data_IF_137464877357
#
_entry.id   IF_137464877357
#
_cell.length_a   1.000
_cell.length_b   1.000
_cell.length_c   1.000
_cell.angle_alpha   90.00
_cell.angle_beta   90.00
_cell.angle_gamma   90.00
#
_symmetry.space_group_name_H-M   'P 1'
#
loop_
_entity.id
_entity.type
_entity.pdbx_description
1 polymer ?
#
# COMPACT_ATOMS: atom_id res chain seq x y z
N UNK A 1 -58.11 -11.24 -13.98
CA UNK A 1 -56.54 -11.85 -14.66
C UNK A 1 -55.69 -10.67 -13.52
N UNK A 2 -55.25 -11.20 -11.92
CA UNK A 2 -54.49 -10.15 -11.77
C UNK A 2 -53.47 -10.96 -11.29
N UNK A 3 -52.04 -11.15 -11.47
CA UNK A 3 -51.06 -12.13 -10.64
C UNK A 3 -49.58 -11.61 -11.49
N UNK A 4 -48.88 -11.73 -11.23
CA UNK A 4 -47.27 -11.10 -11.27
C UNK A 4 -47.40 -9.62 -10.74
N UNK A 5 -46.55 -9.29 -9.53
CA UNK A 5 -45.85 -8.34 -9.55
C UNK A 5 -45.52 -8.26 -7.74
N UNK A 6 -44.57 -9.71 -7.92
CA UNK A 6 -44.35 -9.46 -6.16
C UNK A 6 -42.94 -10.33 -6.43
N UNK A 7 -41.87 -10.38 -6.86
CA UNK A 7 -40.44 -10.97 -6.67
C UNK A 7 -39.13 -10.02 -7.39
N UNK A 8 -39.15 -8.56 -7.29
CA UNK A 8 -38.21 -8.00 -7.30
C UNK A 8 -37.68 -7.30 -6.35
N UNK A 9 -38.21 -6.93 -5.64
CA UNK A 9 -37.67 -6.09 -3.88
C UNK A 9 -37.14 -6.86 -3.42
N UNK A 10 -37.05 -8.08 -3.18
CA UNK A 10 -36.19 -9.06 -1.97
C UNK A 10 -34.74 -9.12 -2.22
N UNK A 11 -34.20 -9.28 -3.48
CA UNK A 11 -33.18 -9.27 -4.08
C UNK A 11 -32.10 -8.12 -3.73
N UNK A 12 -32.78 -7.01 -3.91
CA UNK A 12 -31.84 -5.84 -3.49
C UNK A 12 -32.42 -5.48 -2.04
N UNK A 13 -32.67 -5.90 -0.68
CA UNK A 13 -32.39 -5.11 -0.16
C UNK A 13 -31.98 -6.66 0.94
N UNK A 14 -31.69 -7.56 0.93
CA UNK A 14 -30.62 -8.55 1.24
C UNK A 14 -29.34 -8.77 0.66
N UNK A 15 -29.13 -8.01 -0.37
CA UNK A 15 -27.44 -7.57 -0.84
C UNK A 15 -27.24 -6.17 -0.04
N UNK A 16 -28.04 -5.06 0.22
CA UNK A 16 -28.13 -4.03 1.12
C UNK A 16 -27.81 -4.44 2.44
N UNK A 17 -28.25 -5.30 3.14
CA UNK A 17 -28.22 -5.69 4.18
C UNK A 17 -26.56 -6.86 4.60
N UNK A 18 -26.44 -7.35 3.78
CA UNK A 18 -25.08 -7.84 3.63
C UNK A 18 -23.66 -6.74 3.93
N UNK A 19 -23.97 -5.83 3.28
CA UNK A 19 -23.22 -5.02 2.83
C UNK A 19 -22.80 -3.76 4.04
N UNK A 20 -23.96 -3.21 4.91
CA UNK A 20 -24.06 -2.82 5.99
C UNK A 20 -23.31 -3.83 7.14
N UNK A 21 -23.58 -4.71 6.76
CA UNK A 21 -22.54 -5.44 8.36
C UNK A 21 -21.35 -5.55 8.05
N UNK A 22 -20.67 -5.34 6.87
CA UNK A 22 -19.15 -5.38 6.96
C UNK A 22 -18.85 -4.24 7.54
N UNK A 23 -17.46 -4.20 8.20
CA UNK A 23 -17.10 -3.22 8.57
C UNK A 23 -15.44 -3.44 9.08
N UNK A 24 -14.69 -2.69 9.25
CA UNK A 24 -13.18 -2.66 9.91
C UNK A 24 -12.86 -1.88 10.67
N UNK A 25 -12.78 -2.51 11.76
CA UNK A 25 -12.53 -1.75 13.19
C UNK A 25 -10.92 -1.58 13.22
N UNK A 26 -10.60 -0.41 13.02
CA UNK A 26 -8.97 0.48 13.70
C UNK A 26 -8.88 0.76 15.00
N UNK A 27 -7.87 -0.23 15.38
CA UNK A 27 -7.63 0.27 17.04
C UNK A 27 -6.59 1.04 17.22
N UNK A 28 -5.44 0.80 16.61
CA UNK A 28 -4.63 1.75 16.59
C UNK A 28 -4.22 2.11 15.11
N UNK A 29 -3.56 2.99 15.31
CA UNK A 29 -2.61 3.96 14.04
C UNK A 29 -1.28 4.80 14.86
N UNK A 30 -0.38 4.65 13.92
CA UNK A 30 1.27 4.69 14.64
C UNK A 30 2.15 4.88 13.25
N UNK A 31 3.59 5.96 13.42
CA UNK A 31 4.10 5.84 12.82
C UNK A 31 5.11 4.82 13.23
N UNK A 32 5.33 3.40 12.20
CA UNK A 32 6.19 2.71 12.20
C UNK A 32 7.56 2.70 11.97
N UNK A 33 8.09 3.55 10.93
CA UNK A 33 9.24 3.81 10.14
C UNK A 33 9.06 5.48 9.73
N UNK A 34 10.12 6.45 9.87
CA UNK A 34 10.00 7.64 9.26
C UNK A 34 11.32 8.13 9.31
N UNK A 35 11.84 8.65 7.95
CA UNK A 35 12.76 9.47 7.71
C UNK A 35 12.78 10.39 6.76
N UNK A 36 13.55 11.54 6.93
CA UNK A 36 13.55 12.86 5.96
C UNK A 36 14.43 13.20 6.05
N UNK A 37 15.54 13.20 4.85
CA UNK A 37 16.52 13.69 3.97
C UNK A 37 16.62 15.17 3.27
N UNK A 38 17.67 15.60 3.50
CA UNK A 38 18.25 17.08 2.75
C UNK A 38 19.33 17.06 2.58
N UNK A 39 20.07 16.31 1.83
CA UNK A 39 21.20 16.32 1.64
C UNK A 39 22.41 17.06 1.06
N UNK A 40 21.51 18.17 0.15
CA UNK A 40 21.93 19.36 -0.15
C UNK A 40 21.76 20.56 0.45
N UNK A 41 21.13 20.59 1.85
CA UNK A 41 21.32 21.51 2.41
C UNK A 41 22.65 22.27 2.67
N UNK A 42 22.81 23.38 3.42
CA UNK A 42 21.86 24.66 2.92
C UNK A 42 22.08 24.86 1.44
N UNK A 43 22.10 24.75 0.62
CA UNK A 43 22.09 25.18 -0.78
C UNK A 43 21.58 25.39 -1.36
N UNK A 44 20.23 24.26 -1.39
CA UNK A 44 19.06 23.56 -2.14
C UNK A 44 17.65 24.47 -1.65
N UNK A 45 18.13 24.93 -0.28
CA UNK A 45 17.40 25.94 0.04
C UNK A 45 17.40 27.82 -0.07
N UNK A 46 18.77 28.17 -0.93
CA UNK A 46 19.10 29.38 -0.92
C UNK A 46 18.95 29.46 -3.00
N UNK A 47 19.39 28.50 -3.41
CA UNK A 47 19.72 28.69 -4.49
C UNK A 47 18.57 28.63 -5.73
N UNK A 48 17.94 29.16 -6.62
CA UNK A 48 16.73 28.86 -7.06
C UNK A 48 17.17 28.09 -8.24
N UNK A 49 16.75 26.46 -7.86
CA UNK A 49 17.39 25.59 -8.87
C UNK A 49 15.90 25.39 -9.68
N UNK A 50 15.10 25.55 -9.50
CA UNK A 50 13.74 26.03 -10.35
C UNK A 50 12.75 24.69 -9.85
N UNK A 51 11.93 24.34 -10.29
CA UNK A 51 10.87 23.20 -10.29
C UNK A 51 11.35 22.25 -10.45
N UNK A 52 11.34 21.60 -9.10
CA UNK A 52 11.72 19.74 -8.79
C UNK A 52 10.98 18.99 -9.50
N UNK A 53 11.53 17.87 -9.95
CA UNK A 53 10.51 16.63 -10.29
C UNK A 53 10.36 15.77 -8.98
N UNK A 54 9.40 15.03 -8.89
CA UNK A 54 8.79 14.71 -7.07
C UNK A 54 8.21 13.08 -7.96
N UNK A 55 8.77 12.07 -7.75
CA UNK A 55 8.60 11.01 -7.84
C UNK A 55 7.66 10.21 -6.48
N UNK A 56 6.95 10.19 -6.58
CA UNK A 56 6.26 9.14 -5.39
C UNK A 56 5.84 7.81 -5.84
N UNK A 57 6.37 7.20 -4.42
CA UNK A 57 6.06 5.51 -4.56
C UNK A 57 5.51 5.39 -3.50
N UNK A 58 4.05 4.41 -3.98
CA UNK A 58 3.10 3.81 -2.72
C UNK A 58 3.40 2.44 -2.54
N UNK A 59 3.37 1.69 -1.38
CA UNK A 59 2.89 0.12 -1.46
C UNK A 59 2.03 -0.11 -0.03
N UNK A 60 1.60 -0.97 0.06
CA UNK A 60 0.78 -1.98 1.32
C UNK A 60 1.05 -3.15 1.51
N UNK A 61 1.17 -3.00 2.66
CA UNK A 61 1.88 -4.92 2.80
C UNK A 61 0.86 -5.16 4.22
N UNK A 62 0.41 -6.53 4.78
CA UNK A 62 -0.32 -6.28 5.59
C UNK A 62 0.05 -8.04 6.32
N UNK A 63 0.42 -7.94 8.06
CA UNK A 63 0.87 -9.09 8.72
C UNK A 63 -0.31 -9.77 9.71
N UNK A 64 -0.82 -11.00 9.94
CA UNK A 64 -1.35 -11.24 10.55
C UNK A 64 -1.00 -11.49 12.15
N UNK A 65 -1.67 -10.44 12.96
CA UNK A 65 -0.63 -10.32 14.56
C UNK A 65 -0.98 -11.26 15.12
N UNK A 66 -2.59 -11.99 15.20
CA UNK A 66 -3.57 -12.67 16.09
C UNK A 66 -4.44 -13.13 15.63
N UNK A 67 -5.59 -13.49 16.37
CA UNK A 67 -7.22 -14.30 15.74
C UNK A 67 -7.67 -13.10 15.47
N UNK A 68 -7.98 -12.72 14.38
CA UNK A 68 -8.46 -11.81 13.48
C UNK A 68 -8.04 -10.35 13.39
N UNK A 69 -6.83 -10.30 13.90
CA UNK A 69 -6.14 -8.73 13.61
C UNK A 69 -5.01 -8.64 12.93
N UNK A 70 -4.97 -7.62 12.39
CA UNK A 70 -3.89 -7.44 11.35
C UNK A 70 -3.35 -6.59 11.35
N UNK A 71 -1.84 -6.00 10.88
CA UNK A 71 -1.42 -4.93 10.73
C UNK A 71 -1.07 -4.46 9.67
N UNK A 72 -1.67 -4.00 8.77
CA UNK A 72 -1.54 -2.71 8.13
C UNK A 72 -0.75 -1.68 8.06
N UNK A 73 0.25 -2.20 6.88
CA UNK A 73 1.61 -1.06 6.58
C UNK A 73 1.45 -0.50 5.13
N UNK A 74 1.47 0.85 5.29
CA UNK A 74 1.08 2.12 4.43
C UNK A 74 2.39 2.86 4.33
N UNK A 75 3.08 2.01 2.68
CA UNK A 75 4.59 2.65 2.72
C UNK A 75 4.31 4.05 1.98
N UNK A 76 4.77 5.08 2.18
CA UNK A 76 4.76 6.49 1.28
C UNK A 76 6.61 6.74 1.10
N UNK A 77 7.07 6.79 -0.17
CA UNK A 77 8.34 7.27 -0.78
C UNK A 77 8.19 8.56 -1.37
N UNK A 78 8.57 9.37 -0.95
CA UNK A 78 8.61 10.94 -2.40
C UNK A 78 9.98 11.37 -2.23
N UNK A 79 10.94 11.16 -3.71
CA UNK A 79 12.15 11.68 -3.77
C UNK A 79 11.66 13.44 -4.94
N UNK A 80 12.44 14.59 -4.26
CA UNK A 80 12.86 15.22 -5.07
C UNK A 80 13.99 15.91 -5.91
N UNK A 81 13.95 16.06 -7.07
CA UNK A 81 15.34 16.44 -7.73
C UNK A 81 15.16 17.51 -8.66
N UNK A 82 16.03 18.67 -8.35
CA UNK A 82 16.00 19.59 -9.53
C UNK A 82 17.09 19.29 -10.52
N UNK A 83 16.63 19.06 -11.69
CA UNK A 83 18.12 18.49 -12.71
C UNK A 83 18.47 17.46 -12.25
N UNK A 84 19.90 17.84 -11.27
CA UNK A 84 20.83 16.19 -10.93
C UNK A 84 20.62 16.72 -9.62
N UNK A 85 20.62 17.52 -8.87
CA UNK A 85 20.36 17.47 -7.56
C UNK A 85 19.06 17.13 -6.39
N UNK A 86 19.55 15.98 -6.25
CA UNK A 86 18.66 15.61 -4.80
C UNK A 86 18.25 17.08 -3.92
N UNK A 87 16.96 17.42 -3.84
CA UNK A 87 16.20 18.59 -3.27
C UNK A 87 15.91 17.70 -1.78
N UNK A 88 15.30 16.61 -1.21
CA UNK A 88 15.19 15.87 -0.82
C UNK A 88 14.15 14.62 -0.70
N UNK A 89 14.68 13.68 0.12
CA UNK A 89 13.89 12.25 0.10
C UNK A 89 13.02 12.17 1.50
N UNK A 90 12.00 11.40 1.46
CA UNK A 90 11.15 10.99 2.55
C UNK A 90 10.37 9.62 2.10
N UNK A 91 11.18 9.10 3.26
CA UNK A 91 10.17 7.43 3.79
C UNK A 91 9.26 7.41 5.04
N UNK A 92 7.88 6.57 4.71
CA UNK A 92 7.21 6.81 5.46
C UNK A 92 6.57 5.55 6.01
N UNK A 93 6.74 4.68 6.80
CA UNK A 93 6.00 3.18 7.09
C UNK A 93 4.90 3.91 7.98
N UNK A 94 3.49 4.22 7.82
CA UNK A 94 2.35 4.53 8.48
C UNK A 94 1.53 2.74 8.70
N UNK A 95 1.29 2.65 9.63
CA UNK A 95 0.44 1.26 10.56
C UNK A 95 -0.70 1.47 10.83
N UNK A 96 -1.58 0.40 10.95
CA UNK A 96 -2.95 0.94 11.73
C UNK A 96 -3.21 -1.12 11.98
N UNK A 97 -3.27 -1.35 12.89
CA UNK A 97 -4.03 -1.96 13.96
C UNK A 97 -5.51 -2.40 13.56
N UNK A 98 -6.05 -3.48 12.47
CA UNK A 98 -7.22 -3.60 12.17
C UNK A 98 -7.32 -4.94 12.32
N UNK A 99 -9.13 -4.86 12.64
CA UNK A 99 -9.84 -5.97 12.24
C UNK A 99 -10.95 -6.06 11.90
N UNK A 100 -11.31 -7.02 10.75
CA UNK A 100 -12.69 -7.22 10.00
C UNK A 100 -13.59 -7.56 10.71
N UNK A 101 -14.84 -7.16 10.52
CA UNK A 101 -15.84 -7.21 10.90
C UNK A 101 -16.86 -8.06 10.09
N UNK A 102 -18.20 -8.76 10.02
CA UNK A 102 -18.80 -9.42 9.17
C UNK A 102 -18.03 -9.74 7.64
N UNK A 103 -17.19 -10.20 7.97
CA UNK A 103 -16.98 -10.97 6.42
C UNK A 103 -15.69 -11.83 6.61
N UNK A 104 -15.25 -12.99 5.81
CA UNK A 104 -15.11 -14.33 6.19
C UNK A 104 -14.65 -14.69 4.60
N UNK A 105 -13.66 -15.61 4.59
CA UNK A 105 -13.16 -16.27 3.49
C UNK A 105 -12.30 -15.72 2.31
N UNK A 106 -12.54 -15.04 1.43
CA UNK A 106 -11.71 -14.03 0.06
C UNK A 106 -11.56 -13.38 0.04
N UNK A 107 -12.37 -12.35 1.03
CA UNK A 107 -13.33 -11.16 1.06
C UNK A 107 -12.65 -10.52 2.27
N UNK A 108 -11.61 -10.80 3.00
CA UNK A 108 -10.77 -10.32 4.03
C UNK A 108 -9.50 -9.61 3.13
N UNK A 109 -8.95 -9.90 2.68
CA UNK A 109 -7.98 -9.65 1.58
C UNK A 109 -8.24 -8.28 0.98
N UNK A 110 -8.86 -8.27 0.07
CA UNK A 110 -9.73 -7.29 -0.49
C UNK A 110 -10.22 -5.87 0.64
N UNK A 111 -10.73 -6.19 1.70
CA UNK A 111 -10.70 -5.31 2.66
C UNK A 111 -9.99 -4.87 2.71
N UNK A 112 -8.82 -5.42 3.61
CA UNK A 112 -7.96 -5.33 4.70
C UNK A 112 -6.63 -4.86 3.46
N UNK A 113 -6.51 -4.82 2.42
CA UNK A 113 -5.93 -4.20 1.50
C UNK A 113 -5.97 -2.91 0.37
N UNK A 114 -7.47 -2.46 0.97
CA UNK A 114 -7.83 -1.36 -0.20
C UNK A 114 -8.74 -0.26 1.12
N UNK A 115 -9.67 -1.02 1.68
CA UNK A 115 -9.45 -0.06 2.82
C UNK A 115 -9.36 0.38 3.62
N UNK A 116 -8.00 -0.57 4.31
CA UNK A 116 -7.26 -0.26 5.40
C UNK A 116 -6.54 0.66 4.98
N UNK A 117 -5.83 0.63 4.11
CA UNK A 117 -4.98 2.50 3.42
C UNK A 117 -5.91 3.25 3.15
N UNK A 118 -7.12 2.99 2.60
CA UNK A 118 -7.70 4.27 2.57
C UNK A 118 -7.90 5.15 4.05
N UNK A 119 -8.03 4.49 4.74
CA UNK A 119 -8.36 5.24 6.11
C UNK A 119 -7.08 5.75 6.66
N UNK A 120 -5.86 5.00 6.61
CA UNK A 120 -4.57 5.35 7.23
C UNK A 120 -3.85 6.94 6.12
N UNK A 121 -4.48 6.35 4.93
CA UNK A 121 -3.66 7.40 4.09
C UNK A 121 -3.68 9.36 4.18
N UNK A 122 -4.68 9.66 4.83
CA UNK A 122 -5.00 10.94 5.15
C UNK A 122 -3.82 11.41 6.14
N UNK A 123 -3.79 10.53 7.02
CA UNK A 123 -2.83 10.99 7.85
C UNK A 123 -1.30 10.83 8.04
N UNK A 124 -0.63 9.92 6.78
CA UNK A 124 0.21 9.64 6.60
C UNK A 124 0.46 10.91 5.38
N UNK A 125 0.06 11.16 4.24
CA UNK A 125 0.00 12.73 3.66
C UNK A 125 -0.37 13.53 4.24
N UNK A 126 -0.60 13.88 5.26
CA UNK A 126 -0.03 15.22 6.10
C UNK A 126 1.07 15.06 7.27
N UNK A 127 1.62 13.82 7.53
CA UNK A 127 2.95 13.74 7.71
C UNK A 127 3.93 14.22 6.83
N UNK A 128 3.98 13.66 5.79
CA UNK A 128 5.02 13.81 4.48
C UNK A 128 4.58 15.54 4.30
N UNK A 129 3.42 16.15 4.24
CA UNK A 129 3.38 17.48 3.83
C UNK A 129 3.52 18.26 5.03
N UNK A 130 4.04 17.68 6.06
CA UNK A 130 4.28 18.75 7.20
C UNK A 130 6.06 18.49 7.28
N UNK A 131 6.45 17.43 6.84
CA UNK A 131 7.64 16.87 7.33
C UNK A 131 8.62 17.76 6.04
N UNK A 132 8.12 17.88 4.86
CA UNK A 132 8.26 19.05 3.73
C UNK A 132 8.51 20.26 3.90
N UNK A 133 7.59 21.07 4.62
CA UNK A 133 7.54 22.09 4.98
C UNK A 133 8.64 22.40 6.35
N UNK A 134 8.71 21.54 7.42
CA UNK A 134 9.85 21.54 8.33
C UNK A 134 10.95 21.65 7.44
N UNK A 135 11.44 21.04 6.59
CA UNK A 135 12.15 20.55 5.78
C UNK A 135 12.95 21.76 5.38
N UNK A 136 11.54 23.09 4.98
CA UNK A 136 12.25 23.91 4.28
C UNK A 136 11.93 24.36 3.13
N UNK A 137 10.70 23.62 2.34
CA UNK A 137 10.33 23.36 1.24
C UNK A 137 9.21 23.72 1.18
N UNK A 138 8.50 23.58 -0.13
CA UNK A 138 6.84 23.83 0.05
C UNK A 138 6.24 22.36 0.52
N UNK A 139 4.82 22.28 1.15
CA UNK A 139 4.23 21.18 1.81
C UNK A 139 3.69 20.53 -0.02
N UNK A 140 4.64 19.11 0.42
CA UNK A 140 4.13 18.06 -0.50
C UNK A 140 2.88 18.05 -0.38
N UNK A 141 1.74 17.95 -0.92
CA UNK A 141 0.35 17.75 -1.44
C UNK A 141 0.57 16.55 -2.26
N UNK A 142 0.54 14.98 -1.63
CA UNK A 142 0.22 13.67 -2.80
C UNK A 142 -1.16 13.92 -3.03
N UNK A 143 -1.88 13.37 -4.35
CA UNK A 143 -2.82 13.42 -4.64
C UNK A 143 -3.68 11.84 -4.30
N UNK A 144 -4.98 11.53 -3.93
CA UNK A 144 -5.36 10.67 -3.54
C UNK A 144 -5.27 9.42 -4.31
N UNK A 145 -4.96 8.48 -3.65
CA UNK A 145 -4.63 6.95 -4.33
C UNK A 145 -5.41 6.65 -4.40
N UNK A 146 -5.31 5.65 -5.58
CA UNK A 146 -6.00 4.69 -5.83
C UNK A 146 -5.56 3.09 -5.50
N UNK A 147 -6.13 2.90 -4.13
CA UNK A 147 -5.68 1.52 -3.77
C UNK A 147 -6.26 0.21 -4.34
N UNK A 148 -7.69 0.30 -5.18
CA UNK A 148 -7.86 -0.70 -6.12
C UNK A 148 -6.61 -1.31 -7.45
N UNK A 149 -6.14 -0.25 -7.85
CA UNK A 149 -5.19 -0.28 -8.65
C UNK A 149 -3.94 -0.62 -8.15
N UNK A 150 -3.48 0.21 -7.29
CA UNK A 150 -2.50 -0.68 -6.43
C UNK A 150 -2.32 -2.10 -5.40
N UNK A 151 -3.60 -2.76 -5.52
CA UNK A 151 -3.90 -3.76 -4.89
C UNK A 151 -3.92 -4.84 -5.96
N UNK A 152 -4.38 -4.90 -6.94
CA UNK A 152 -4.43 -5.13 -8.20
C UNK A 152 -3.20 -5.39 -9.11
N UNK A 153 -2.09 -4.36 -9.09
CA UNK A 153 -0.56 -4.37 -9.55
C UNK A 153 -0.04 -5.23 -8.44
N UNK A 154 -0.26 -5.55 -6.77
CA UNK A 154 0.83 -6.15 -5.94
C UNK A 154 0.20 -7.40 -6.42
N UNK A 155 -1.35 -7.70 -6.84
CA UNK A 155 -1.51 -9.19 -7.10
C UNK A 155 -0.63 -9.86 -8.14
N UNK A 156 -0.61 -9.01 -9.55
CA UNK A 156 0.46 -9.57 -10.56
C UNK A 156 1.75 -9.70 -9.87
N UNK A 157 2.71 -8.68 -9.66
CA UNK A 157 3.95 -8.94 -9.34
C UNK A 157 3.78 -10.06 -8.28
N UNK A 158 3.23 -10.92 -7.32
CA UNK A 158 2.99 -11.70 -6.50
C UNK A 158 2.83 -12.68 -7.79
N UNK A 159 2.06 -12.83 -8.72
CA UNK A 159 2.21 -14.09 -9.46
C UNK A 159 3.00 -14.41 -10.51
N UNK A 160 3.57 -13.22 -10.86
CA UNK A 160 4.84 -13.15 -11.48
C UNK A 160 6.14 -13.96 -10.82
N UNK A 161 6.12 -13.22 -9.93
CA UNK A 161 7.67 -13.79 -8.83
C UNK A 161 7.11 -15.96 -8.51
N UNK A 162 6.06 -15.67 -8.26
CA UNK A 162 5.47 -17.21 -8.01
C UNK A 162 5.65 -17.71 -9.58
N UNK A 163 5.73 -17.46 -10.27
CA UNK A 163 6.03 -18.11 -11.35
C UNK A 163 7.28 -18.04 -11.95
N UNK A 164 8.14 -17.18 -11.96
CA UNK A 164 9.83 -17.42 -12.14
C UNK A 164 10.33 -17.88 -10.62
N UNK A 165 10.08 -18.38 -9.63
CA UNK A 165 10.13 -19.14 -8.42
C UNK A 165 9.63 -20.77 -9.08
N UNK A 166 9.07 -21.02 -9.66
CA UNK A 166 8.47 -22.39 -9.83
C UNK A 166 9.35 -22.83 -11.04
N UNK A 167 9.79 -21.32 -11.92
CA UNK A 167 10.58 -21.79 -13.43
C UNK A 167 11.73 -22.23 -12.81
N UNK A 168 12.66 -21.51 -11.87
CA UNK A 168 13.90 -21.36 -11.15
C UNK A 168 13.81 -23.34 -10.54
N UNK A 169 13.22 -23.36 -9.98
CA UNK A 169 12.87 -24.56 -9.45
C UNK A 169 12.84 -26.15 -10.48
N UNK A 170 11.90 -25.66 -11.38
CA UNK A 170 12.05 -26.70 -12.59
C UNK A 170 13.63 -27.09 -13.60
N UNK A 171 14.10 -25.60 -13.37
CA UNK A 171 15.66 -25.83 -14.21
C UNK A 171 16.62 -26.18 -13.00
N UNK A 172 16.47 -26.28 -11.67
CA UNK A 172 17.47 -27.00 -10.77
C UNK A 172 17.40 -28.33 -10.73
N UNK A 173 16.00 -28.89 -11.06
CA UNK A 173 15.61 -29.90 -10.73
C UNK A 173 15.59 -31.06 -12.11
N UNK A 174 15.82 -30.18 -13.53
CA UNK A 174 16.41 -31.03 -14.73
C UNK A 174 18.06 -30.49 -14.55
N UNK A 175 18.96 -30.32 -13.95
CA UNK A 175 20.75 -30.33 -14.37
C UNK A 175 21.34 -30.30 -12.66
N UNK A 176 20.87 -32.00 -12.40
CA UNK A 176 21.68 -32.67 -11.40
C UNK A 176 22.85 -32.51 -11.59
N UNK A 177 24.00 -31.67 -10.66
CA UNK A 177 25.04 -31.18 -10.52
C UNK A 177 25.80 -32.87 -11.01
N UNK A 178 27.02 -32.92 -11.69
CA UNK A 178 27.56 -33.82 -12.18
C UNK A 178 28.47 -34.26 -10.97
N UNK A 179 28.61 -35.10 -10.23
CA UNK A 179 29.26 -35.85 -9.09
C UNK A 179 30.77 -36.13 -9.55
N UNK A 180 31.65 -35.11 -9.28
CA UNK A 180 33.05 -35.23 -9.10
C UNK A 180 33.47 -36.50 -8.23
N UNK A 181 34.03 -37.61 -8.97
CA UNK A 181 34.28 -38.64 -8.43
C UNK A 181 35.53 -38.23 -8.90
N UNK A 182 36.60 -37.49 -8.10
CA UNK A 182 38.09 -38.29 -8.07
C UNK A 182 38.81 -39.27 -7.29
N UNK A 183 38.72 -40.31 -7.92
CA UNK A 183 39.64 -41.08 -7.67
C UNK A 183 41.30 -40.98 -7.47
#
# INVERSE_FOLDING_TARGET
>A
MAKTKKNAQNGAQADAHEKADRQLIVHAQYIKDFSFENPNAPKVLIENLGQPDVEINVSVAAKIIGDSQYEVLLNLGAKAVAGETPMFLVDLTYAGLVSPHGVSGDNINPLIMIEAPRLLFPFARALISDATRDGGFMPLNIQPVDFVAVYQHNLERQAAAAAEQKAKAFINRTNPCPSNSFT
#
